data_IF_841257593651
#
_entry.id   IF_841257593651
#
_cell.length_a   1.000
_cell.length_b   1.000
_cell.length_c   1.000
_cell.angle_alpha   90.00
_cell.angle_beta   90.00
_cell.angle_gamma   90.00
#
_symmetry.space_group_name_H-M   'P 1'
#
loop_
_entity.id
_entity.type
_entity.pdbx_description
1 polymer ?
#
# COMPACT_ATOMS: atom_id res chain seq x y z
N UNK A 1 -2.48 -2.04 24.15
CA UNK A 1 -1.38 -1.75 23.51
C UNK A 1 -0.40 -3.25 23.50
N UNK A 2 -0.51 -3.96 23.80
CA UNK A 2 -0.51 -5.57 23.07
C UNK A 2 0.25 -5.97 21.94
N UNK A 3 -1.00 -5.85 21.34
CA UNK A 3 -1.58 -5.94 19.82
C UNK A 3 -0.87 -5.50 19.12
N UNK A 4 -0.53 -4.12 19.17
CA UNK A 4 0.25 -3.25 18.72
C UNK A 4 2.04 -3.67 19.10
N UNK A 5 1.97 -3.04 20.00
CA UNK A 5 3.50 -4.14 19.77
C UNK A 5 4.21 -5.29 19.63
N UNK A 6 3.43 -6.45 19.46
CA UNK A 6 3.75 -7.38 18.42
C UNK A 6 3.71 -6.95 16.83
N UNK A 7 2.84 -6.18 16.68
CA UNK A 7 2.49 -5.75 15.05
C UNK A 7 4.30 -4.57 14.76
N UNK A 8 4.70 -3.94 15.76
CA UNK A 8 5.78 -3.55 15.43
C UNK A 8 7.10 -4.08 15.74
N UNK A 9 7.18 -5.59 16.92
CA UNK A 9 8.64 -5.88 16.38
C UNK A 9 8.18 -7.23 15.16
N UNK A 10 7.12 -7.24 14.86
CA UNK A 10 6.74 -8.61 13.50
C UNK A 10 7.62 -7.51 12.60
N UNK A 11 7.11 -6.34 12.00
CA UNK A 11 8.01 -5.28 11.03
C UNK A 11 9.70 -5.31 11.19
N UNK A 12 10.07 -4.99 12.42
CA UNK A 12 11.37 -4.51 13.27
C UNK A 12 12.46 -5.99 12.67
N UNK A 13 11.40 -7.16 12.90
CA UNK A 13 12.01 -8.59 12.45
C UNK A 13 11.95 -8.68 10.92
N UNK A 14 11.25 -8.07 10.44
CA UNK A 14 11.12 -8.01 8.77
C UNK A 14 12.29 -7.24 8.18
N UNK A 15 12.32 -6.01 9.30
CA UNK A 15 13.50 -5.27 7.92
C UNK A 15 14.84 -5.43 8.55
N UNK A 16 15.39 -6.62 9.69
CA UNK A 16 16.12 -7.08 9.61
C UNK A 16 16.96 -7.46 8.26
N UNK A 17 16.19 -7.93 7.21
CA UNK A 17 16.60 -8.81 6.22
C UNK A 17 16.30 -8.43 4.91
N UNK A 18 15.07 -6.59 5.10
CA UNK A 18 15.12 -6.54 3.60
C UNK A 18 14.86 -5.06 4.06
N UNK A 19 15.28 -4.00 2.44
CA UNK A 19 15.04 -2.60 2.73
C UNK A 19 13.70 -2.27 2.86
N UNK A 20 12.58 -3.07 2.07
CA UNK A 20 11.45 -3.09 1.69
C UNK A 20 10.58 -4.29 1.88
N UNK A 21 9.05 -3.80 1.60
CA UNK A 21 8.31 -4.64 1.90
C UNK A 21 6.94 -4.51 0.60
N UNK A 22 6.79 -4.96 -0.60
CA UNK A 22 5.74 -4.92 -1.06
C UNK A 22 4.59 -5.63 -1.11
N UNK A 23 3.42 -5.11 -1.22
CA UNK A 23 2.28 -5.60 -1.20
C UNK A 23 0.78 -4.70 -1.90
N UNK A 24 -0.06 -5.51 -2.14
CA UNK A 24 -1.26 -4.69 -2.17
C UNK A 24 -1.41 -3.83 -1.97
N UNK A 25 -1.86 -2.39 -2.77
CA UNK A 25 -2.43 -1.41 -1.37
C UNK A 25 -4.01 -1.69 -1.34
N UNK A 26 -4.43 -2.37 -1.68
CA UNK A 26 -6.14 -2.76 -1.20
C UNK A 26 -6.62 -4.22 -2.02
N UNK A 27 -7.44 -5.05 -1.02
CA UNK A 27 -7.39 -6.16 -1.46
C UNK A 27 -8.65 -6.28 -3.32
N UNK A 28 -9.70 -5.06 -3.36
CA UNK A 28 -10.14 -5.07 -4.26
C UNK A 28 -10.11 -3.81 -5.44
N UNK A 29 -9.93 -3.93 -6.56
CA UNK A 29 -10.27 -2.79 -6.76
C UNK A 29 -11.35 -1.56 -6.63
N UNK A 30 -11.35 -0.09 -7.00
CA UNK A 30 -12.42 0.89 -6.87
C UNK A 30 -13.84 -0.23 -6.78
N UNK A 31 -14.46 -0.02 -5.62
CA UNK A 31 -15.93 -0.46 -5.64
C UNK A 31 -16.57 0.93 -5.86
N UNK A 32 -18.10 0.42 -6.51
CA UNK A 32 -18.83 1.71 -6.01
C UNK A 32 -19.04 2.64 -5.18
N UNK A 33 -20.01 3.57 -5.53
CA UNK A 33 -20.91 4.48 -4.36
C UNK A 33 -21.74 3.55 -3.95
N UNK A 34 -21.93 3.34 -2.90
CA UNK A 34 -22.62 3.44 -1.94
C UNK A 34 -23.13 1.34 -1.76
N UNK A 35 -22.19 1.18 -2.61
CA UNK A 35 -21.71 -0.38 -2.51
C UNK A 35 -21.54 -1.32 -1.17
N UNK A 36 -20.68 -0.63 -0.37
CA UNK A 36 -20.47 -1.07 0.76
C UNK A 36 -21.05 -0.26 1.97
N UNK A 37 -21.67 0.45 1.67
CA UNK A 37 -22.53 1.61 2.82
C UNK A 37 -23.43 0.76 4.21
N UNK A 38 -23.98 0.05 3.35
CA UNK A 38 -24.85 -1.09 4.41
C UNK A 38 -24.15 -2.00 5.28
N UNK A 39 -23.02 -2.38 5.01
CA UNK A 39 -22.13 -3.02 5.59
C UNK A 39 -20.45 -2.44 6.09
N UNK A 40 -20.88 -1.74 7.36
CA UNK A 40 -19.53 -1.30 8.07
C UNK A 40 -17.95 -2.17 8.27
N UNK A 41 -18.50 -3.76 7.87
CA UNK A 41 -17.32 -4.30 7.91
C UNK A 41 -16.75 -4.43 7.03
N UNK A 42 -17.62 -5.09 5.55
CA UNK A 42 -16.54 -4.23 4.71
C UNK A 42 -16.09 -3.40 3.94
N UNK A 43 -16.49 -2.29 4.48
CA UNK A 43 -15.82 -0.89 4.32
C UNK A 43 -14.24 -1.30 4.95
N UNK A 44 -14.12 -1.83 6.65
CA UNK A 44 -12.96 -2.24 7.15
C UNK A 44 -12.05 -3.00 6.44
N UNK A 45 -12.43 -3.70 5.92
CA UNK A 45 -11.59 -4.44 4.82
C UNK A 45 -10.83 -3.95 3.58
N UNK A 46 -11.50 -3.25 3.40
CA UNK A 46 -11.22 -2.42 2.05
C UNK A 46 -9.29 -1.82 2.38
N UNK A 47 -9.43 -1.69 3.64
CA UNK A 47 -7.83 -1.33 4.88
C UNK A 47 -7.51 -1.76 5.36
N UNK A 48 -7.49 -3.42 5.20
CA UNK A 48 -6.82 -4.46 5.86
C UNK A 48 -5.46 -4.17 5.60
N UNK A 49 -5.03 -4.07 4.59
CA UNK A 49 -3.71 -4.50 4.12
C UNK A 49 -2.78 -3.08 4.48
N UNK A 50 -3.51 -1.81 4.56
CA UNK A 50 -2.79 -0.32 4.89
C UNK A 50 -2.84 -0.23 6.33
N UNK A 51 -3.79 -0.58 7.42
CA UNK A 51 -3.93 -0.35 8.95
C UNK A 51 -2.61 -0.59 9.98
N UNK A 52 -2.02 -2.25 8.89
CA UNK A 52 -0.85 -2.50 9.64
C UNK A 52 0.57 -1.82 9.37
N UNK A 53 0.37 -0.77 8.76
CA UNK A 53 1.69 0.38 8.31
C UNK A 53 1.60 1.11 9.46
N UNK A 54 0.42 1.40 9.67
CA UNK A 54 0.08 2.62 10.32
C UNK A 54 -0.24 2.42 11.91
N UNK A 55 -0.09 1.35 12.44
CA UNK A 55 0.04 0.49 13.49
C UNK A 55 1.09 0.63 14.38
N UNK A 56 2.42 0.38 13.34
CA UNK A 56 3.66 0.09 13.19
C UNK A 56 4.42 1.42 13.28
N UNK A 57 3.69 2.22 12.29
CA UNK A 57 4.32 4.07 12.81
C UNK A 57 5.64 3.84 11.35
N UNK A 58 5.23 3.09 10.41
CA UNK A 58 5.98 2.95 9.37
C UNK A 58 5.59 3.48 7.44
N UNK A 59 6.80 4.52 7.49
CA UNK A 59 6.49 4.99 5.96
C UNK A 59 5.74 3.85 5.06
N UNK A 60 5.13 4.37 4.29
CA UNK A 60 4.58 3.49 3.09
C UNK A 60 4.62 4.38 1.41
N UNK A 61 4.51 4.09 0.58
CA UNK A 61 4.58 4.77 -0.55
C UNK A 61 3.72 3.69 -1.97
N UNK A 62 2.39 4.29 -2.36
CA UNK A 62 1.68 4.13 -3.00
C UNK A 62 1.56 3.99 -4.44
N UNK A 63 2.27 3.35 -5.34
CA UNK A 63 2.30 3.17 -6.90
C UNK A 63 1.35 2.55 -7.44
N UNK A 64 0.75 3.59 -8.60
CA UNK A 64 -0.26 2.52 -9.49
C UNK A 64 0.91 1.71 -10.63
N UNK A 65 -0.03 0.14 -10.78
CA UNK A 65 0.91 -0.70 -11.64
C UNK A 65 -0.07 -0.85 -12.95
N UNK A 66 -1.27 -0.26 -12.88
CA UNK A 66 -2.06 -1.14 -14.24
C UNK A 66 -3.46 -1.09 -13.79
N UNK A 67 -4.46 -1.39 -14.57
CA UNK A 67 -5.97 -1.44 -14.92
C UNK A 67 -6.20 -2.96 -14.55
N UNK A 68 -7.80 -2.99 -14.26
CA UNK A 68 -8.42 -4.25 -13.89
C UNK A 68 -9.10 -4.88 -15.26
N UNK A 69 -9.26 -5.79 -15.45
CA UNK A 69 -9.64 -6.52 -16.56
C UNK A 69 -11.42 -5.53 -16.90
N UNK A 70 -12.10 -4.34 -16.07
CA UNK A 70 -12.86 -3.65 -16.14
C UNK A 70 -12.39 -1.98 -15.78
N UNK A 71 -10.78 -1.96 -16.52
CA UNK A 71 -10.71 -0.16 -16.45
C UNK A 71 -10.32 0.00 -15.34
N UNK A 72 -9.96 -0.66 -14.18
CA UNK A 72 -10.31 0.62 -13.07
C UNK A 72 -8.99 0.77 -12.36
N UNK A 73 -8.21 1.36 -12.22
CA UNK A 73 -6.52 1.52 -11.38
C UNK A 73 -6.13 0.69 -10.75
N UNK A 74 -5.01 -0.21 -10.65
CA UNK A 74 -4.52 -0.88 -9.06
C UNK A 74 -3.43 -0.10 -8.77
N UNK A 75 -3.34 -0.61 -7.67
CA UNK A 75 -1.47 -0.07 -6.87
C UNK A 75 -1.01 -1.07 -6.08
N UNK A 76 -0.06 -1.09 -5.70
CA UNK A 76 0.83 -1.79 -5.31
C UNK A 76 1.36 -0.36 -3.94
N UNK A 77 1.91 -1.21 -2.68
CA UNK A 77 2.97 0.30 -1.72
C UNK A 77 4.30 -0.84 -1.42
N UNK A 78 5.11 0.08 -1.08
CA UNK A 78 6.14 0.02 -0.61
C UNK A 78 6.20 0.42 0.71
N UNK A 79 6.16 -0.64 1.70
CA UNK A 79 6.50 -0.66 2.92
C UNK A 79 8.30 -0.24 3.19
N UNK A 80 8.46 0.74 4.17
CA UNK A 80 9.89 0.75 4.48
C UNK A 80 10.12 0.83 6.27
N UNK A 81 11.36 0.88 6.63
CA UNK A 81 11.54 1.05 8.09
C UNK A 81 11.64 2.43 8.63
N UNK A 82 11.28 3.04 9.56
CA UNK A 82 10.91 3.94 9.95
C UNK A 82 12.10 4.96 9.59
N UNK A 83 11.71 6.54 8.91
CA UNK A 83 12.12 6.89 8.17
C UNK A 83 13.24 7.26 7.11
N UNK A 84 12.67 5.68 6.64
CA UNK A 84 13.35 5.35 5.03
C UNK A 84 12.59 5.79 3.80
N UNK A 85 12.17 6.84 4.23
CA UNK A 85 11.23 7.33 2.68
C UNK A 85 11.88 7.99 1.50
N UNK A 86 13.61 7.83 1.51
CA UNK A 86 14.41 7.89 0.76
C UNK A 86 14.31 7.11 0.02
N UNK A 87 14.46 5.71 0.84
CA UNK A 87 14.70 4.39 -0.46
C UNK A 87 13.23 4.16 -0.79
N UNK A 88 12.27 4.04 -0.66
CA UNK A 88 10.64 4.30 -0.93
C UNK A 88 10.91 4.78 -2.01
N UNK A 89 11.14 6.35 -2.34
CA UNK A 89 11.03 6.95 -3.94
C UNK A 89 12.27 6.28 -4.81
N UNK A 90 13.74 5.95 -4.13
CA UNK A 90 14.53 5.22 -4.91
C UNK A 90 13.91 4.30 -5.77
N UNK A 91 13.21 3.18 -4.76
CA UNK A 91 12.36 2.10 -5.65
C UNK A 91 11.45 2.63 -6.22
N UNK A 92 10.51 3.24 -5.89
CA UNK A 92 9.46 4.01 -7.02
C UNK A 92 9.65 4.47 -8.39
N UNK A 93 11.12 5.42 -8.17
CA UNK A 93 11.36 5.88 -8.95
C UNK A 93 12.35 4.52 -9.94
N UNK A 94 12.86 3.57 -9.60
CA UNK A 94 13.28 2.49 -10.55
C UNK A 94 12.07 1.45 -11.16
N UNK A 95 11.02 1.55 -10.23
CA UNK A 95 9.97 0.79 -10.88
C UNK A 95 9.14 1.47 -12.41
N UNK A 96 9.51 3.35 -11.93
CA UNK A 96 8.87 4.06 -13.15
C UNK A 96 9.45 4.14 -14.33
N UNK A 97 10.78 4.10 -14.04
CA UNK A 97 11.74 3.98 -15.00
C UNK A 97 11.72 2.49 -16.01
N UNK A 98 11.53 1.81 -14.96
CA UNK A 98 11.78 0.40 -15.62
C UNK A 98 10.54 -0.33 -16.52
N UNK A 99 9.86 0.06 -16.14
CA UNK A 99 8.16 -0.13 -16.16
C UNK A 99 7.85 1.05 -17.88
N UNK A 100 8.45 2.09 -17.58
CA UNK A 100 7.78 3.28 -18.42
C UNK A 100 6.32 3.27 -17.99
N UNK A 101 6.09 3.13 -16.98
CA UNK A 101 4.19 3.18 -16.50
C UNK A 101 4.46 4.73 -16.06
N UNK A 102 3.32 5.67 -16.80
CA UNK A 102 3.12 7.37 -16.78
C UNK A 102 1.70 6.91 -16.20
N UNK A 103 1.68 7.21 -15.15
CA UNK A 103 0.03 7.25 -14.40
C UNK A 103 -1.30 8.31 -15.44
N UNK A 104 -1.78 7.75 -16.13
CA UNK A 104 -2.72 8.63 -17.09
C UNK A 104 -3.65 9.60 -16.09
N UNK A 105 -3.30 10.46 -15.36
CA UNK A 105 -4.32 11.03 -13.97
C UNK A 105 -5.30 11.35 -14.82
N UNK A 106 -6.32 11.16 -14.84
CA UNK A 106 -7.54 11.99 -15.50
C UNK A 106 -7.39 13.92 -14.70
N UNK A 107 -7.13 14.66 -15.65
CA UNK A 107 -7.19 16.14 -15.26
C UNK A 107 -8.26 16.31 -15.03
N UNK A 108 -9.04 16.38 -13.60
CA UNK A 108 -9.95 16.75 -13.24
C UNK A 108 -10.52 18.26 -12.83
#
# INVERSE_FOLDING_TARGET
MKVRSKIIEDFEKVFEKVDAIIAPVSPTPPFRLGEKASDPLKMYLADILTVAGNLAGIPGLSLPFGFSGEGLPLGFQLLGPRFSEDVLFQLGNIFEKATGYKPNVAHI
#
